data_IF_497477869438
#
_entry.id   IF_497477869438
#
_cell.length_a   1.000
_cell.length_b   1.000
_cell.length_c   1.000
_cell.angle_alpha   90.00
_cell.angle_beta   90.00
_cell.angle_gamma   90.00
#
_symmetry.space_group_name_H-M   'P 1'
#
loop_
_entity.id
_entity.type
_entity.pdbx_description
1 polymer ?
#
# COMPACT_ATOMS: atom_id res chain seq x y z
N UNK A 1 -19.35 -11.36 44.06
CA UNK A 1 -17.66 -10.77 43.46
C UNK A 1 -16.66 -11.80 43.00
N UNK A 2 -16.80 -12.09 42.14
CA UNK A 2 -15.73 -12.84 41.03
C UNK A 2 -15.10 -12.10 39.89
N UNK A 3 -14.06 -11.61 40.07
CA UNK A 3 -12.96 -10.88 39.53
C UNK A 3 -12.33 -11.72 38.42
N UNK A 4 -12.77 -11.96 37.65
CA UNK A 4 -12.35 -12.87 36.12
C UNK A 4 -11.10 -11.92 35.56
N UNK A 5 -9.77 -12.51 35.69
CA UNK A 5 -9.07 -11.96 35.39
C UNK A 5 -8.84 -11.89 33.44
N UNK A 6 -9.14 -11.15 32.94
CA UNK A 6 -8.57 -10.57 31.52
C UNK A 6 -7.21 -11.25 31.58
N UNK A 7 -6.76 -12.64 30.75
CA UNK A 7 -5.52 -12.27 30.55
C UNK A 7 -5.49 -11.64 29.27
N UNK A 8 -5.17 -10.72 28.89
CA UNK A 8 -5.32 -9.69 27.62
C UNK A 8 -4.34 -10.46 26.79
N UNK A 9 -4.31 -10.91 25.13
CA UNK A 9 -2.93 -11.06 24.68
C UNK A 9 -2.25 -9.86 24.08
N UNK A 10 -1.05 -9.80 25.38
CA UNK A 10 -0.25 -8.57 24.78
C UNK A 10 0.07 -8.92 23.35
N UNK A 11 -0.46 -8.09 22.42
CA UNK A 11 -0.56 -7.96 20.84
C UNK A 11 1.39 -6.71 20.30
N UNK A 12 1.33 -7.69 19.16
CA UNK A 12 2.90 -6.06 18.82
C UNK A 12 2.03 -4.75 18.71
N UNK A 13 3.10 -3.96 19.21
CA UNK A 13 2.75 -2.09 19.59
C UNK A 13 3.50 -1.74 18.92
N UNK A 14 3.64 -0.07 18.91
CA UNK A 14 4.71 0.62 18.32
C UNK A 14 6.02 0.85 19.12
N UNK A 15 5.85 0.53 20.30
CA UNK A 15 6.93 0.60 21.10
C UNK A 15 7.31 -0.51 21.33
N UNK A 16 6.75 -2.08 21.03
CA UNK A 16 8.07 -3.09 20.97
C UNK A 16 8.49 -2.94 19.72
N UNK A 17 8.04 -2.25 18.56
CA UNK A 17 8.75 -1.69 17.25
C UNK A 17 10.18 -1.34 17.27
N UNK A 18 9.87 0.00 17.83
CA UNK A 18 10.66 0.61 18.55
C UNK A 18 12.16 0.16 18.97
N UNK A 19 11.01 -0.58 19.82
CA UNK A 19 12.87 -1.06 21.36
C UNK A 19 13.21 -2.44 20.09
N UNK A 20 12.50 -3.40 19.56
CA UNK A 20 13.40 -3.98 18.61
C UNK A 20 13.89 -3.45 17.42
N UNK A 21 13.38 -2.38 16.82
CA UNK A 21 14.48 -1.63 15.67
C UNK A 21 15.84 -1.04 16.52
N UNK A 22 15.89 -0.68 17.88
CA UNK A 22 16.67 -0.14 18.59
C UNK A 22 17.91 -1.36 18.78
N UNK A 23 17.27 -1.99 18.89
CA UNK A 23 17.96 -3.41 19.36
C UNK A 23 19.01 -4.10 18.02
N UNK A 24 18.41 -3.95 16.74
CA UNK A 24 19.04 -4.00 16.06
C UNK A 24 18.23 -5.64 15.19
N UNK A 25 17.03 -5.94 15.70
CA UNK A 25 16.35 -6.94 15.81
C UNK A 25 16.29 -7.73 14.11
N UNK A 26 16.29 -6.79 13.62
CA UNK A 26 15.15 -6.42 12.40
C UNK A 26 16.56 -6.13 11.28
N UNK A 27 16.73 -7.23 10.26
CA UNK A 27 18.31 -6.80 9.21
C UNK A 27 17.51 -7.01 7.31
N UNK A 28 16.43 -7.38 7.31
CA UNK A 28 15.50 -7.81 6.11
C UNK A 28 14.30 -7.03 6.27
N UNK A 29 14.29 -5.51 6.41
CA UNK A 29 12.81 -4.65 6.22
C UNK A 29 12.53 -4.77 4.87
N UNK A 30 11.24 -5.29 4.60
CA UNK A 30 11.04 -5.13 3.30
C UNK A 30 9.89 -3.69 3.94
N UNK A 31 9.71 -2.90 2.38
CA UNK A 31 8.39 -1.97 2.62
C UNK A 31 7.61 -1.78 1.14
N UNK A 32 6.55 -2.08 1.17
CA UNK A 32 5.61 -1.69 0.29
C UNK A 32 4.72 -0.84 0.20
N UNK A 33 5.02 0.04 -0.69
CA UNK A 33 4.08 1.30 -0.35
C UNK A 33 2.85 1.39 -1.50
N UNK A 34 1.75 2.28 -1.48
CA UNK A 34 1.20 2.66 -2.75
C UNK A 34 1.16 4.28 -2.74
N UNK A 35 0.08 4.62 -3.59
CA UNK A 35 0.29 6.26 -3.90
C UNK A 35 0.06 7.16 -2.60
N UNK A 36 -0.49 6.89 -1.61
CA UNK A 36 -0.49 7.61 -0.17
C UNK A 36 0.22 7.84 0.45
N UNK A 37 1.60 7.43 0.05
CA UNK A 37 2.51 8.09 0.50
C UNK A 37 3.14 9.18 -0.15
N UNK A 38 2.95 9.62 -1.23
CA UNK A 38 2.58 10.64 -1.97
C UNK A 38 2.19 11.80 -1.93
N UNK A 39 0.88 11.39 -1.49
CA UNK A 39 -0.33 12.70 -1.43
C UNK A 39 -0.11 13.89 -0.55
N UNK A 40 0.68 13.89 0.42
CA UNK A 40 1.66 15.55 1.16
C UNK A 40 2.51 16.17 -0.04
N UNK A 41 3.13 15.37 -1.21
CA UNK A 41 3.90 16.09 -1.65
C UNK A 41 2.97 16.75 -3.50
N UNK A 42 1.25 16.32 -3.23
CA UNK A 42 0.56 17.20 -4.15
C UNK A 42 0.37 15.86 -5.36
N UNK A 43 0.83 14.82 -5.76
CA UNK A 43 -0.25 13.74 -6.39
C UNK A 43 -0.95 13.41 -5.86
N UNK A 44 -2.19 13.28 -6.37
CA UNK A 44 -2.84 12.45 -5.78
C UNK A 44 -3.58 11.05 -6.25
N UNK A 45 -3.60 10.78 -5.50
CA UNK A 45 -3.79 9.04 -4.96
C UNK A 45 -5.08 8.67 -6.59
N UNK A 46 -5.11 7.40 -6.59
CA UNK A 46 -6.20 6.86 -7.40
C UNK A 46 -7.90 7.14 -7.04
N UNK A 47 -7.91 7.17 -5.85
CA UNK A 47 -9.45 6.35 -5.55
C UNK A 47 -9.98 7.61 -4.15
N UNK A 48 -9.53 8.02 -3.49
CA UNK A 48 -10.01 9.38 -2.69
C UNK A 48 -11.01 10.02 -3.48
N UNK A 49 -12.22 10.28 -2.82
CA UNK A 49 -13.68 10.91 -3.06
C UNK A 49 -12.86 12.17 -3.37
N UNK A 50 -13.33 13.05 -4.17
CA UNK A 50 -13.33 14.52 -4.73
C UNK A 50 -11.99 15.01 -5.55
N UNK A 51 -10.97 14.69 -4.67
CA UNK A 51 -9.28 14.81 -5.48
C UNK A 51 -9.13 13.69 -6.20
N UNK A 52 -9.14 12.79 -6.25
CA UNK A 52 -8.45 11.25 -6.29
C UNK A 52 -8.60 11.57 -8.07
N UNK A 53 -7.43 10.72 -8.57
CA UNK A 53 -7.25 10.49 -10.48
C UNK A 53 -8.52 10.24 -10.97
N UNK A 54 -9.38 9.05 -10.47
CA UNK A 54 -10.69 8.75 -10.71
C UNK A 54 -11.81 9.38 -10.51
N UNK A 55 -12.05 10.67 -9.85
CA UNK A 55 -12.61 11.63 -9.69
C UNK A 55 -11.90 12.99 -10.80
N UNK A 56 -11.31 13.12 -11.18
CA UNK A 56 -10.77 14.16 -12.04
C UNK A 56 -11.03 13.46 -13.44
N UNK A 57 -11.53 12.18 -14.16
CA UNK A 57 -11.94 11.17 -14.93
C UNK A 57 -12.96 11.74 -15.63
N UNK A 58 -13.70 11.80 -14.98
CA UNK A 58 -15.20 12.23 -15.51
C UNK A 58 -15.50 13.13 -16.42
N UNK A 59 -14.84 14.03 -16.98
CA UNK A 59 -14.66 14.84 -17.93
C UNK A 59 -14.39 14.04 -19.06
N UNK A 60 -13.87 12.87 -18.93
CA UNK A 60 -13.76 11.50 -20.32
C UNK A 60 -14.90 11.04 -20.35
N UNK A 61 -15.49 10.58 -21.29
CA UNK A 61 -16.67 9.42 -21.62
C UNK A 61 -15.89 8.27 -21.61
N UNK A 62 -15.81 7.56 -20.24
CA UNK A 62 -15.18 6.54 -20.01
C UNK A 62 -16.13 5.30 -19.69
N UNK A 63 -16.72 4.33 -20.13
CA UNK A 63 -17.59 3.13 -19.47
C UNK A 63 -17.54 3.20 -17.89
N UNK A 64 -16.26 3.57 -17.01
CA UNK A 64 -16.11 3.35 -16.17
C UNK A 64 -14.41 3.85 -16.11
N UNK A 65 -14.61 4.11 -14.79
CA UNK A 65 -13.32 5.07 -14.36
C UNK A 65 -11.63 4.45 -14.60
N UNK A 66 -11.77 3.03 -14.45
CA UNK A 66 -10.41 2.24 -14.70
C UNK A 66 -10.21 1.92 -15.51
N UNK A 67 -11.38 1.98 -16.66
CA UNK A 67 -11.03 1.78 -18.27
C UNK A 67 -9.85 2.49 -18.58
N UNK A 68 -9.41 3.87 -18.24
CA UNK A 68 -8.42 4.64 -18.44
C UNK A 68 -6.61 3.82 -18.44
N UNK A 69 -7.01 3.03 -17.57
CA UNK A 69 -6.00 2.17 -17.06
C UNK A 69 -5.56 0.67 -17.53
N UNK A 70 -6.81 0.22 -18.09
CA UNK A 70 -6.72 -1.15 -18.81
C UNK A 70 -6.01 -1.02 -20.13
N UNK A 71 -5.01 -2.21 -20.40
CA UNK A 71 -4.26 -2.36 -21.42
C UNK A 71 -4.90 -2.81 -22.53
N UNK A 72 -6.72 -3.32 -22.48
CA UNK A 72 -7.04 -3.61 -23.56
C UNK A 72 -7.85 -1.97 -24.05
N UNK A 73 -8.38 -1.19 -23.23
CA UNK A 73 -9.06 -0.01 -23.49
C UNK A 73 -7.95 0.86 -24.32
N UNK A 74 -7.00 1.03 -23.45
CA UNK A 74 -5.40 1.88 -24.05
C UNK A 74 -5.23 1.39 -25.66
N UNK A 75 -5.18 0.14 -25.70
CA UNK A 75 -4.90 -0.47 -27.10
C UNK A 75 -6.06 -0.16 -28.03
N UNK A 76 -7.11 0.01 -27.74
CA UNK A 76 -8.54 0.57 -28.55
C UNK A 76 -8.39 2.08 -29.04
N UNK A 77 -8.14 2.75 -27.65
CA UNK A 77 -8.34 4.63 -27.88
C UNK A 77 -7.19 5.15 -26.34
N UNK A 78 -5.97 5.37 -27.14
CA UNK A 78 -5.52 5.53 -26.31
C UNK A 78 -5.19 7.33 -25.44
N UNK A 79 -6.31 7.61 -26.25
CA UNK A 79 -6.59 9.33 -26.27
C UNK A 79 -6.76 10.09 -25.06
N UNK A 80 -7.94 8.92 -24.06
CA UNK A 80 -8.08 9.81 -22.41
C UNK A 80 -6.94 9.50 -21.57
N UNK A 81 -6.00 8.57 -21.82
CA UNK A 81 -4.75 8.19 -21.55
C UNK A 81 -3.70 9.40 -21.48
N UNK A 82 -3.32 9.78 -22.81
CA UNK A 82 -2.56 10.62 -22.91
C UNK A 82 -2.95 12.07 -22.80
N UNK A 83 -4.82 12.31 -22.34
CA UNK A 83 -5.19 13.45 -21.81
C UNK A 83 -4.83 13.64 -20.69
N UNK A 84 -4.17 12.78 -19.66
CA UNK A 84 -3.80 13.11 -18.81
C UNK A 84 -2.18 13.58 -18.21
N UNK A 85 -2.01 13.56 -19.48
CA UNK A 85 0.23 14.11 -19.60
C UNK A 85 -0.40 15.39 -20.51
N UNK A 86 0.46 16.38 -19.15
CA UNK A 86 0.53 17.81 -19.72
C UNK A 86 0.71 17.97 -21.13
N UNK A 87 1.58 17.20 -21.66
CA UNK A 87 2.77 17.65 -22.65
C UNK A 87 2.08 17.40 -24.24
N UNK A 88 1.32 15.96 -24.22
CA UNK A 88 0.30 15.93 -25.35
C UNK A 88 1.31 14.54 -25.93
N UNK A 89 2.19 14.23 -25.78
CA UNK A 89 3.22 13.05 -26.17
C UNK A 89 2.67 11.65 -26.53
N UNK A 90 2.44 10.95 -27.65
CA UNK A 90 2.32 9.74 -27.75
C UNK A 90 2.66 8.63 -27.39
N UNK A 91 4.03 8.74 -26.67
CA UNK A 91 4.77 7.52 -26.13
C UNK A 91 4.17 7.09 -25.38
N UNK A 92 4.01 6.27 -25.20
CA UNK A 92 3.42 5.04 -23.75
C UNK A 92 4.63 5.19 -22.71
N UNK A 93 4.30 5.55 -21.62
CA UNK A 93 5.30 5.17 -20.62
C UNK A 93 5.62 3.63 -20.17
N UNK A 94 6.60 3.31 -19.49
CA UNK A 94 6.63 2.34 -19.31
C UNK A 94 5.85 2.23 -18.13
N UNK A 95 4.99 1.95 -17.98
CA UNK A 95 3.55 1.45 -16.74
C UNK A 95 3.12 0.35 -16.76
N UNK A 96 2.56 -0.32 -15.84
CA UNK A 96 1.76 -1.73 -16.03
C UNK A 96 0.45 -1.11 -15.81
N UNK A 97 -0.32 -1.26 -17.15
CA UNK A 97 -1.91 -0.88 -17.17
C UNK A 97 -2.36 -2.25 -16.57
N UNK A 98 -3.56 -2.11 -16.17
CA UNK A 98 -4.76 -3.35 -15.87
C UNK A 98 -4.37 -4.61 -16.70
N UNK A 99 -4.89 -5.46 -16.68
CA UNK A 99 -4.61 -7.17 -17.61
C UNK A 99 -3.15 -6.99 -17.96
N UNK A 100 -2.30 -6.05 -18.09
CA UNK A 100 -1.23 -6.42 -18.29
C UNK A 100 0.00 -7.47 -17.49
N UNK A 101 0.70 -8.07 -17.49
CA UNK A 101 2.52 -8.45 -17.28
C UNK A 101 2.83 -7.60 -16.37
N UNK A 102 3.12 -8.24 -15.35
CA UNK A 102 4.26 -7.92 -13.92
C UNK A 102 5.52 -7.95 -14.30
N UNK A 103 6.43 -7.01 -14.70
CA UNK A 103 7.48 -7.49 -14.75
C UNK A 103 8.61 -8.75 -14.48
N UNK A 104 8.91 -9.34 -15.44
CA UNK A 104 9.35 -10.19 -14.66
C UNK A 104 10.30 -10.10 -13.36
N UNK A 105 11.12 -8.92 -12.93
CA UNK A 105 12.20 -8.54 -12.44
C UNK A 105 10.97 -7.98 -11.16
N UNK A 106 9.86 -8.07 -10.86
CA UNK A 106 8.92 -7.56 -9.74
C UNK A 106 8.86 -9.07 -9.19
N UNK A 107 8.25 -9.99 -10.05
CA UNK A 107 8.16 -10.93 -9.32
C UNK A 107 8.99 -11.66 -8.71
N UNK A 108 10.45 -12.06 -9.29
CA UNK A 108 11.31 -12.48 -8.90
C UNK A 108 12.07 -12.01 -7.65
N UNK A 109 11.77 -10.83 -7.38
CA UNK A 109 12.68 -10.15 -6.53
C UNK A 109 11.33 -10.00 -5.33
N UNK A 110 10.16 -10.02 -5.53
CA UNK A 110 8.94 -9.96 -4.64
C UNK A 110 9.09 -11.87 -3.52
N UNK A 111 9.13 -12.84 -4.39
CA UNK A 111 9.51 -13.65 -4.30
C UNK A 111 10.57 -13.90 -2.88
N UNK A 112 11.82 -13.24 -3.52
CA UNK A 112 13.11 -13.77 -2.76
C UNK A 112 12.82 -12.74 -1.38
N UNK A 113 12.73 -11.76 -1.78
CA UNK A 113 13.11 -10.74 -0.57
C UNK A 113 11.80 -10.97 0.58
N UNK A 114 10.48 -10.85 0.40
CA UNK A 114 9.55 -10.99 1.65
C UNK A 114 9.40 -12.31 1.91
N UNK A 115 10.13 -13.23 1.18
CA UNK A 115 10.81 -14.89 1.85
C UNK A 115 11.48 -14.71 2.92
N UNK A 116 12.47 -13.59 2.94
CA UNK A 116 13.70 -13.61 3.37
C UNK A 116 13.58 -12.11 4.88
N UNK A 117 12.40 -11.62 4.43
CA UNK A 117 12.09 -10.26 5.60
C UNK A 117 11.86 -10.88 6.74
N UNK A 118 12.61 -9.67 7.68
CA UNK A 118 12.36 -10.29 8.88
C UNK A 118 11.09 -9.39 9.62
N UNK A 119 11.04 -8.30 8.80
CA UNK A 119 10.04 -7.05 9.07
C UNK A 119 9.28 -6.49 7.92
N UNK A 120 7.81 -6.41 7.73
CA UNK A 120 7.23 -5.70 6.74
C UNK A 120 6.46 -4.52 6.54
N UNK A 121 6.82 -3.93 6.61
CA UNK A 121 6.22 -2.01 6.45
C UNK A 121 5.33 -2.09 5.01
N UNK A 122 4.06 -1.47 5.43
CA UNK A 122 3.34 -1.54 4.51
C UNK A 122 2.61 -0.18 4.39
N UNK A 123 2.57 1.07 3.47
CA UNK A 123 3.15 2.45 3.81
C UNK A 123 1.85 2.67 2.69
N UNK A 124 0.50 3.67 3.14
CA UNK A 124 0.32 4.38 1.95
C UNK A 124 -0.61 3.61 0.95
N UNK A 125 -1.12 2.83 1.10
CA UNK A 125 -1.83 0.98 -0.10
C UNK A 125 -3.24 1.28 1.11
N UNK A 126 -4.15 0.79 0.26
CA UNK A 126 -5.30 0.01 0.52
C UNK A 126 -5.23 -1.66 0.48
N UNK A 127 -4.34 -1.66 -0.27
CA UNK A 127 -4.12 -3.29 -0.81
C UNK A 127 -5.52 -3.50 -1.83
N UNK A 128 -5.82 -2.81 -2.51
CA UNK A 128 -6.91 -3.23 -3.36
C UNK A 128 -6.31 -4.09 -4.80
N UNK A 129 -5.53 -4.22 -5.34
CA UNK A 129 -5.01 -4.70 -6.43
C UNK A 129 -4.25 -6.03 -6.26
N UNK A 130 -4.65 -7.11 -6.89
CA UNK A 130 -3.89 -7.87 -7.59
C UNK A 130 -2.65 -7.59 -8.11
N UNK A 131 -1.59 -8.27 -8.42
CA UNK A 131 -1.03 -9.22 -7.30
C UNK A 131 -0.71 -8.59 -6.47
N UNK A 132 -0.07 -6.94 -6.44
CA UNK A 132 0.50 -6.69 -5.40
C UNK A 132 -0.28 -6.47 -4.04
N UNK A 133 -1.55 -6.67 -3.83
CA UNK A 133 -2.61 -7.02 -2.72
C UNK A 133 -1.85 -8.69 -1.97
N UNK A 134 -1.45 -9.58 -2.46
CA UNK A 134 -1.20 -10.85 -2.10
C UNK A 134 0.22 -11.11 -1.75
N UNK A 135 1.18 -9.66 -1.81
CA UNK A 135 2.92 -9.75 -2.10
C UNK A 135 2.70 -9.81 -0.04
N UNK A 136 1.54 -9.37 1.18
CA UNK A 136 2.11 -9.80 2.34
C UNK A 136 1.49 -11.21 2.66
N UNK A 137 1.51 -12.39 1.58
CA UNK A 137 1.13 -13.49 2.04
C UNK A 137 2.71 -14.26 1.94
N UNK A 138 3.81 -13.83 0.95
CA UNK A 138 4.83 -14.16 1.20
C UNK A 138 5.78 -13.73 1.89
N UNK A 139 5.60 -13.79 3.47
CA UNK A 139 5.97 -13.49 4.50
C UNK A 139 5.89 -14.45 5.40
N UNK A 140 7.05 -14.92 5.89
CA UNK A 140 7.23 -15.74 6.87
C UNK A 140 5.76 -15.49 8.02
N UNK A 141 5.03 -16.22 8.68
CA UNK A 141 3.98 -15.98 9.67
C UNK A 141 3.92 -15.51 10.95
N UNK A 142 5.54 -15.50 11.42
CA UNK A 142 6.19 -14.70 12.48
C UNK A 142 6.43 -13.63 12.63
N UNK A 143 6.66 -13.02 11.22
CA UNK A 143 7.31 -11.57 11.44
C UNK A 143 6.43 -10.41 11.58
N UNK A 144 6.76 -9.84 12.43
CA UNK A 144 6.21 -8.38 12.58
C UNK A 144 5.48 -7.56 11.16
N UNK A 145 4.14 -7.42 10.78
CA UNK A 145 3.62 -6.66 9.97
C UNK A 145 2.74 -5.57 10.37
N UNK A 146 3.55 -4.18 9.51
CA UNK A 146 2.98 -2.89 10.30
C UNK A 146 2.43 -2.21 9.15
N UNK A 147 1.14 -2.06 9.04
CA UNK A 147 0.06 -1.56 8.11
C UNK A 147 0.07 -0.06 8.86
N UNK A 148 0.41 0.82 7.89
CA UNK A 148 0.05 2.23 7.86
C UNK A 148 -0.60 3.25 7.02
N UNK A 149 -1.83 3.88 7.10
CA UNK A 149 -2.37 4.21 6.11
C UNK A 149 -3.77 4.64 6.40
N UNK A 150 -4.52 5.67 5.75
CA UNK A 150 -5.68 6.94 6.15
C UNK A 150 -6.58 5.31 6.22
N UNK A 151 -6.94 4.27 5.78
CA UNK A 151 -7.76 3.44 5.53
C UNK A 151 -7.52 2.35 6.33
N UNK A 152 -8.37 1.38 6.06
CA UNK A 152 -8.34 -0.16 6.71
C UNK A 152 -7.73 -1.19 5.32
N UNK A 153 -7.05 -1.68 5.69
CA UNK A 153 -6.45 -2.43 4.20
C UNK A 153 -7.26 -3.60 3.66
N UNK A 154 -7.67 -3.82 2.49
CA UNK A 154 -8.41 -4.12 1.66
C UNK A 154 -9.93 -3.75 1.36
N UNK A 155 -9.95 -2.27 2.07
CA UNK A 155 -10.60 -1.44 2.08
C UNK A 155 -10.93 -1.17 0.92
N UNK A 156 -11.45 -1.58 -1.00
CA UNK A 156 -11.07 -0.84 -2.15
C UNK A 156 -12.79 -1.52 -2.32
N UNK A 157 -13.89 0.17 -2.67
CA UNK A 157 -15.05 0.14 -3.40
C UNK A 157 -14.52 -0.29 -4.59
N UNK A 158 -13.83 -0.80 -5.28
CA UNK A 158 -13.68 -1.01 -6.85
C UNK A 158 -14.79 -2.53 -6.70
N UNK A 159 -16.39 -2.37 -7.34
CA UNK A 159 -17.37 -2.83 -8.04
C UNK A 159 -16.77 -3.85 -8.77
N UNK A 160 -15.94 -4.04 -9.60
CA UNK A 160 -14.97 -5.08 -10.27
C UNK A 160 -14.13 -6.24 -9.56
N UNK A 161 -13.58 -5.68 -8.37
CA UNK A 161 -13.06 -6.54 -7.44
C UNK A 161 -14.14 -7.40 -6.47
N UNK A 162 -14.99 -6.68 -5.47
CA UNK A 162 -15.98 -7.36 -5.45
C UNK A 162 -17.07 -8.01 -5.80
N UNK A 163 -17.36 -8.22 -7.19
CA UNK A 163 -18.07 -8.86 -7.84
C UNK A 163 -17.52 -10.12 -8.59
N UNK A 164 -16.28 -9.81 -8.33
CA UNK A 164 -15.15 -11.31 -9.00
C UNK A 164 -15.15 -12.23 -8.13
N UNK A 165 -15.55 -11.76 -6.65
CA UNK A 165 -15.16 -13.06 -6.12
C UNK A 165 -13.53 -13.18 -4.87
N UNK A 166 -12.70 -12.19 -5.79
CA UNK A 166 -11.32 -12.18 -5.13
C UNK A 166 -11.58 -11.51 -3.98
N UNK A 167 -12.11 -11.77 -3.06
CA UNK A 167 -12.02 -11.37 -1.97
C UNK A 167 -11.11 -11.99 -1.20
N UNK A 168 -9.76 -11.58 -1.64
CA UNK A 168 -8.24 -12.05 -0.79
C UNK A 168 -8.65 -11.04 0.45
N UNK A 169 -9.36 -11.99 1.33
CA UNK A 169 -9.41 -11.51 2.63
C UNK A 169 -7.80 -11.30 3.67
N UNK A 170 -7.30 -10.10 2.66
CA UNK A 170 -6.12 -9.13 3.70
C UNK A 170 -6.20 -8.73 4.88
N UNK A 171 -6.38 -9.74 6.13
CA UNK A 171 -5.92 -9.63 7.27
C UNK A 171 -5.05 -9.62 7.75
N UNK A 172 -4.78 -8.18 8.41
CA UNK A 172 -4.29 -7.80 9.77
C UNK A 172 -4.43 -8.04 10.78
N UNK A 173 -4.94 -9.12 11.21
CA UNK A 173 -5.51 -9.60 12.49
C UNK A 173 -4.98 -10.35 13.14
N UNK A 174 -3.49 -10.81 12.93
CA UNK A 174 -2.49 -11.83 13.91
C UNK A 174 -1.78 -10.98 14.59
N UNK A 175 -1.37 -11.89 15.90
CA UNK A 175 -1.04 -11.03 17.08
C UNK A 175 0.43 -10.40 16.35
N UNK A 176 1.03 -10.19 15.77
CA UNK A 176 2.05 -9.85 15.45
C UNK A 176 1.91 -8.63 13.99
N UNK A 177 0.58 -8.37 13.92
CA UNK A 177 0.30 -7.17 12.94
C UNK A 177 0.29 -6.12 13.76
N UNK A 178 0.49 -5.07 13.16
CA UNK A 178 0.29 -3.69 13.90
C UNK A 178 -0.66 -2.62 12.70
N UNK A 179 -1.63 -2.26 13.02
CA UNK A 179 -2.84 -1.23 12.23
C UNK A 179 -2.23 -0.17 12.33
N UNK A 180 -2.21 0.97 12.00
CA UNK A 180 -2.27 2.45 12.51
C UNK A 180 -2.57 2.85 11.33
N UNK A 181 -4.20 3.37 11.53
CA UNK A 181 -5.43 4.46 11.08
C UNK A 181 -4.88 5.81 10.83
N UNK A 182 -3.36 5.98 10.37
CA UNK A 182 -3.29 7.83 10.26
C UNK A 182 -2.48 8.36 8.96
N UNK A 183 -2.25 9.74 8.80
CA UNK A 183 -0.96 9.80 7.64
C UNK A 183 0.34 9.06 7.80
N UNK A 184 0.89 8.75 6.80
CA UNK A 184 2.14 8.56 6.78
C UNK A 184 3.51 9.23 7.18
N UNK A 185 3.24 10.31 6.97
CA UNK A 185 4.38 11.11 7.49
C UNK A 185 3.69 11.63 8.72
N UNK A 186 2.88 11.64 9.65
CA UNK A 186 3.36 11.84 10.75
C UNK A 186 2.95 10.52 11.71
N UNK A 187 3.20 9.47 11.16
CA UNK A 187 3.52 8.18 11.48
C UNK A 187 5.17 8.08 11.17
N UNK A 188 5.79 8.26 10.43
CA UNK A 188 6.99 8.44 10.27
C UNK A 188 7.77 9.39 10.95
N UNK A 189 7.15 10.55 11.41
CA UNK A 189 7.35 11.57 12.35
C UNK A 189 7.82 10.76 13.37
N UNK A 190 6.34 10.24 13.69
CA UNK A 190 6.48 9.75 15.12
C UNK A 190 7.65 8.63 15.76
N UNK A 191 7.63 7.90 14.41
CA UNK A 191 8.27 6.73 14.75
C UNK A 191 10.03 7.09 14.52
N UNK A 192 10.46 8.26 14.12
CA UNK A 192 11.52 8.99 13.92
C UNK A 192 12.31 9.61 15.39
N UNK A 193 11.09 9.85 16.07
CA UNK A 193 11.26 10.65 17.29
C UNK A 193 11.24 9.93 17.94
N UNK A 194 10.72 8.55 18.48
CA UNK A 194 10.79 7.23 19.48
C UNK A 194 12.46 7.10 19.14
N UNK A 195 12.89 7.01 18.11
CA UNK A 195 14.03 6.13 17.43
C UNK A 195 15.29 7.74 17.33
N UNK A 196 14.98 8.39 18.11
CA UNK A 196 15.38 9.63 18.20
C UNK A 196 16.61 9.57 16.15
N UNK A 197 15.65 9.56 15.84
CA UNK A 197 16.01 10.45 14.15
C UNK A 197 15.72 11.70 13.74
N UNK A 198 14.94 12.17 14.72
CA UNK A 198 14.07 13.47 14.09
C UNK A 198 15.20 14.49 13.51
N UNK A 199 16.24 14.44 14.03
CA UNK A 199 17.27 15.32 13.68
C UNK A 199 17.79 14.87 12.22
N UNK A 200 18.12 13.68 12.20
CA UNK A 200 18.65 13.40 10.81
C UNK A 200 17.70 13.28 9.70
N UNK A 201 16.04 13.39 9.72
CA UNK A 201 15.47 13.24 9.33
C UNK A 201 15.03 14.43 8.44
N UNK A 202 15.37 15.41 9.54
CA UNK A 202 14.77 17.18 8.78
C UNK A 202 16.08 17.38 7.97
N UNK A 203 17.90 17.14 8.03
CA UNK A 203 18.26 16.95 7.46
C UNK A 203 18.37 16.86 5.88
N UNK A 204 17.93 15.77 5.73
CA UNK A 204 17.20 14.70 4.31
C UNK A 204 16.72 15.97 3.63
#
# INVERSE_FOLDING_TARGET
MGQGSSSSIQGFSVESLVSQIQNGRYKNIVILCGAGISTNAGIPDFRSPSFGLYFKLRKFDLPYPEAVFEGKYFNKDPNPFYGLIPCGGVVRPDVVLFGETMPSRFCNLAHNDLKNADLLLVFGTSLAVAPYNGLITLTKSQIPRVYVSKTKPGQSTSTLGSFLGLNSSIKFDKPNDLVLIEDCDQVVRNLCSKLNWTQELNKL
#
